data_IF_585021624717
#
_entry.id   IF_585021624717
#
_cell.length_a   1.000
_cell.length_b   1.000
_cell.length_c   1.000
_cell.angle_alpha   90.00
_cell.angle_beta   90.00
_cell.angle_gamma   90.00
#
_symmetry.space_group_name_H-M   'P 1'
#
loop_
_entity.id
_entity.type
_entity.pdbx_description
1 polymer ?
#
# COMPACT_ATOMS: atom_id res chain seq x y z
N UNK A 1 -29.69 5.33 -19.44
CA UNK A 1 -27.97 5.45 -19.33
C UNK A 1 -27.13 4.19 -18.97
N UNK A 2 -27.25 2.91 -19.62
CA UNK A 2 -26.67 1.39 -18.89
C UNK A 2 -25.83 1.66 -20.12
N UNK A 3 -25.91 1.77 -21.11
CA UNK A 3 -24.65 1.60 -22.39
C UNK A 3 -24.12 2.54 -22.43
N UNK A 4 -23.94 3.59 -21.94
CA UNK A 4 -22.99 4.58 -21.51
C UNK A 4 -22.22 3.96 -20.20
N UNK A 5 -22.50 3.52 -19.24
CA UNK A 5 -21.72 2.58 -18.50
C UNK A 5 -21.05 1.46 -18.58
N UNK A 6 -21.67 0.45 -19.29
CA UNK A 6 -21.14 -0.94 -20.09
C UNK A 6 -20.13 -0.47 -21.01
N UNK A 7 -19.97 0.92 -21.68
CA UNK A 7 -19.32 0.84 -22.80
C UNK A 7 -17.56 1.18 -22.02
N UNK A 8 -17.96 2.25 -20.86
CA UNK A 8 -16.97 2.46 -19.91
C UNK A 8 -16.32 1.27 -18.97
N UNK A 9 -16.96 0.71 -19.01
CA UNK A 9 -16.37 -0.99 -17.90
C UNK A 9 -15.76 -1.35 -18.90
N UNK A 10 -16.07 -1.56 -20.15
CA UNK A 10 -15.42 -2.28 -21.52
C UNK A 10 -14.02 -1.68 -21.49
N UNK A 11 -14.22 -0.23 -21.61
CA UNK A 11 -12.61 0.68 -21.66
C UNK A 11 -11.81 0.47 -20.77
N UNK A 12 -12.15 0.66 -19.52
CA UNK A 12 -11.69 0.17 -18.33
C UNK A 12 -10.80 -1.30 -18.90
N UNK A 13 -11.80 -2.17 -19.04
CA UNK A 13 -11.67 -3.73 -18.74
C UNK A 13 -9.77 -3.60 -20.10
N UNK A 14 -10.21 -2.96 -21.32
CA UNK A 14 -8.93 -2.61 -22.06
C UNK A 14 -7.74 -1.92 -21.56
N UNK A 15 -7.54 -1.54 -21.24
CA UNK A 15 -6.70 -0.15 -20.74
C UNK A 15 -6.11 -1.31 -19.42
N UNK A 16 -6.95 -1.74 -18.72
CA UNK A 16 -6.53 -2.95 -17.83
C UNK A 16 -5.37 -3.88 -18.07
N UNK A 17 -6.18 -4.98 -19.40
CA UNK A 17 -5.36 -5.62 -19.81
C UNK A 17 -4.30 -5.23 -20.15
N UNK A 18 -4.18 -3.79 -21.26
CA UNK A 18 -2.64 -3.25 -21.68
C UNK A 18 -1.78 -3.36 -20.69
N UNK A 19 -2.11 -3.08 -19.23
CA UNK A 19 -1.35 -1.94 -18.31
C UNK A 19 -0.39 -3.72 -17.70
N UNK A 20 -1.45 -4.97 -17.66
CA UNK A 20 -1.30 -6.03 -17.41
C UNK A 20 0.21 -6.76 -18.67
N UNK A 21 -0.32 -6.49 -20.04
CA UNK A 21 0.38 -6.71 -21.23
C UNK A 21 1.92 -6.42 -20.75
N UNK A 22 1.75 -4.69 -20.56
CA UNK A 22 3.06 -4.14 -20.55
C UNK A 22 4.11 -4.55 -19.37
N UNK A 23 3.12 -5.00 -17.92
CA UNK A 23 4.11 -5.58 -16.68
C UNK A 23 4.49 -7.05 -17.22
N UNK A 24 3.65 -7.83 -18.03
CA UNK A 24 4.21 -9.18 -18.46
C UNK A 24 5.38 -9.33 -19.51
N UNK A 25 5.62 -7.93 -19.98
CA UNK A 25 6.78 -7.74 -21.01
C UNK A 25 8.04 -7.15 -20.26
N UNK A 26 7.93 -6.92 -18.98
CA UNK A 26 8.76 -6.44 -18.77
C UNK A 26 9.58 -7.03 -17.13
N UNK A 27 10.72 -7.95 -17.23
CA UNK A 27 10.68 -9.25 -16.18
C UNK A 27 10.65 -8.80 -14.64
N UNK A 28 11.35 -7.41 -14.61
CA UNK A 28 11.86 -6.46 -13.62
C UNK A 28 9.91 -6.23 -13.06
N UNK A 29 9.38 -5.12 -14.20
CA UNK A 29 7.95 -5.19 -13.38
C UNK A 29 7.33 -6.31 -13.14
N UNK A 30 7.10 -7.42 -13.78
CA UNK A 30 6.91 -9.09 -13.61
C UNK A 30 6.87 -9.25 -12.23
N UNK A 31 8.35 -9.08 -11.70
CA UNK A 31 8.69 -10.09 -10.55
C UNK A 31 8.43 -8.98 -9.16
N UNK A 32 8.33 -7.79 -9.30
CA UNK A 32 7.48 -6.19 -8.40
C UNK A 32 6.21 -6.82 -8.55
N UNK A 33 5.17 -7.08 -9.25
CA UNK A 33 4.00 -7.33 -9.25
C UNK A 33 3.72 -8.34 -8.59
N UNK A 34 4.43 -9.56 -9.01
CA UNK A 34 4.40 -10.97 -8.35
C UNK A 34 4.54 -10.43 -6.74
N UNK A 35 5.35 -10.16 -6.39
CA UNK A 35 6.30 -9.49 -4.97
C UNK A 35 5.10 -8.82 -4.14
N UNK A 36 4.77 -8.01 -4.57
CA UNK A 36 3.92 -6.94 -3.97
C UNK A 36 2.11 -7.28 -4.17
N UNK A 37 1.49 -8.21 -4.73
CA UNK A 37 0.37 -8.80 -4.94
C UNK A 37 0.50 -9.81 -3.96
N UNK A 38 1.65 -10.21 -3.90
CA UNK A 38 1.06 -11.46 -2.36
C UNK A 38 1.23 -11.11 -1.03
N UNK A 39 1.01 -9.43 -0.77
CA UNK A 39 0.57 -9.17 0.49
C UNK A 39 -0.47 -8.30 0.31
N UNK A 40 -1.61 -8.96 1.76
CA UNK A 40 -2.47 -8.96 2.00
C UNK A 40 -3.44 -7.24 1.80
N UNK A 41 -4.08 -7.52 1.07
CA UNK A 41 -4.92 -5.71 0.90
C UNK A 41 -3.90 -5.10 -0.72
N UNK A 42 -3.17 -5.78 -0.99
CA UNK A 42 -2.17 -5.13 -2.57
C UNK A 42 -3.19 -5.92 -3.54
N UNK A 43 -3.80 -5.19 -4.23
CA UNK A 43 -4.88 -5.91 -5.70
C UNK A 43 -3.85 -5.13 -6.90
N UNK A 44 -4.68 -5.42 -7.90
CA UNK A 44 -3.86 -4.33 -9.23
C UNK A 44 -3.39 -3.12 -8.88
N UNK A 45 -4.82 -2.32 -8.96
CA UNK A 45 -5.08 -1.04 -9.16
C UNK A 45 -3.64 -0.66 -7.82
N UNK A 46 -3.89 -1.43 -6.79
CA UNK A 46 -2.96 -0.58 -6.04
C UNK A 46 -1.32 -1.16 -6.31
N UNK A 47 -0.76 -2.15 -6.61
CA UNK A 47 0.32 -2.40 -7.18
C UNK A 47 0.63 -1.61 -8.42
N UNK A 48 -0.09 -1.81 -9.38
CA UNK A 48 0.37 -0.55 -10.37
C UNK A 48 0.54 1.12 -9.89
N UNK A 49 -0.64 1.50 -9.14
CA UNK A 49 -0.11 2.83 -8.33
C UNK A 49 1.14 2.74 -7.94
N UNK A 50 1.83 1.62 -6.76
CA UNK A 50 2.86 1.66 -6.18
C UNK A 50 4.22 1.71 -7.07
N UNK A 51 3.74 0.93 -7.86
CA UNK A 51 4.92 0.80 -9.28
C UNK A 51 5.05 2.35 -9.82
N UNK A 52 4.50 2.53 -10.52
CA UNK A 52 4.17 4.15 -10.95
C UNK A 52 4.43 5.27 -10.44
N UNK A 53 4.22 5.00 -8.42
CA UNK A 53 4.60 6.48 -7.99
C UNK A 53 5.83 6.31 -7.44
N UNK A 54 6.37 4.85 -7.09
CA UNK A 54 7.61 5.14 -6.48
C UNK A 54 9.11 5.29 -7.80
N UNK A 55 8.37 5.12 -8.79
CA UNK A 55 9.65 4.66 -9.97
C UNK A 55 9.85 3.55 -9.93
N UNK A 56 9.04 2.46 -10.05
CA UNK A 56 9.77 1.33 -9.57
C UNK A 56 10.53 0.74 -8.57
N UNK A 57 10.02 1.21 -7.54
CA UNK A 57 11.01 1.46 -6.17
C UNK A 57 12.24 2.01 -6.30
N UNK A 58 12.60 3.03 -7.29
CA UNK A 58 14.02 3.40 -7.23
C UNK A 58 13.98 4.83 -7.23
N UNK A 59 12.94 5.98 -6.97
CA UNK A 59 12.79 7.10 -6.66
C UNK A 59 11.92 7.38 -5.14
N UNK A 60 11.62 6.46 -4.82
CA UNK A 60 10.74 5.80 -3.44
C UNK A 60 11.52 4.89 -2.96
N UNK A 61 12.45 4.84 -2.08
CA UNK A 61 13.45 3.94 -1.94
C UNK A 61 12.61 3.71 -0.52
N UNK A 62 12.36 4.16 0.69
CA UNK A 62 11.51 4.13 1.92
C UNK A 62 10.70 4.20 2.36
N UNK A 63 10.29 3.20 3.10
CA UNK A 63 8.11 2.98 3.24
C UNK A 63 8.10 4.13 3.99
N UNK A 64 9.00 4.86 4.82
CA UNK A 64 7.96 6.19 5.33
C UNK A 64 8.21 7.55 4.51
N UNK A 65 8.91 7.76 3.37
CA UNK A 65 8.60 8.85 2.41
C UNK A 65 7.60 8.17 1.54
N UNK A 66 7.16 7.12 1.31
CA UNK A 66 5.67 6.76 0.80
C UNK A 66 4.57 7.09 1.43
N UNK A 67 4.84 6.46 2.75
CA UNK A 67 3.27 7.09 3.44
C UNK A 67 3.23 8.65 3.61
N UNK A 68 4.36 9.54 4.02
CA UNK A 68 4.50 10.55 3.99
C UNK A 68 3.56 11.48 2.39
N UNK A 69 4.25 11.05 1.35
CA UNK A 69 3.71 11.59 0.39
C UNK A 69 2.04 10.67 -0.19
N UNK A 70 1.80 10.21 0.63
CA UNK A 70 0.08 9.34 0.20
C UNK A 70 -0.24 9.79 1.75
N UNK A 71 -0.26 10.61 2.83
CA UNK A 71 -0.59 11.49 3.37
C UNK A 71 -1.12 10.05 4.55
N UNK A 72 -0.47 8.91 4.55
CA UNK A 72 -0.82 8.24 5.53
C UNK A 72 -0.30 8.52 7.43
N UNK A 73 0.88 8.66 7.08
CA UNK A 73 1.77 9.91 8.47
C UNK A 73 2.07 11.36 7.95
N UNK A 74 2.31 11.73 8.84
CA UNK A 74 2.45 12.99 8.93
C UNK A 74 3.66 13.01 8.54
N UNK A 75 4.27 14.31 7.75
CA UNK A 75 6.11 14.87 7.32
C UNK A 75 6.17 15.32 9.37
N UNK A 76 7.38 14.39 9.42
CA UNK A 76 7.89 15.19 10.47
C UNK A 76 9.17 16.75 10.37
N UNK A 77 8.48 17.48 10.96
CA UNK A 77 9.79 19.01 11.00
C UNK A 77 10.45 18.60 11.81
N UNK A 78 11.05 18.38 11.51
CA UNK A 78 12.23 18.06 12.73
C UNK A 78 13.57 19.28 12.68
N UNK A 79 12.88 20.68 12.47
CA UNK A 79 13.64 22.08 12.67
C UNK A 79 13.90 22.09 14.41
N UNK A 80 14.87 21.57 15.25
CA UNK A 80 14.57 21.57 16.87
C UNK A 80 14.56 23.32 16.61
N UNK A 81 12.94 23.72 17.08
CA UNK A 81 12.99 25.05 17.80
C UNK A 81 11.50 24.51 17.87
N UNK A 82 10.50 24.77 19.29
CA UNK A 82 9.03 25.05 19.24
C UNK A 82 8.10 24.70 18.82
N UNK A 83 7.06 24.61 19.42
CA UNK A 83 5.47 24.49 18.96
C UNK A 83 5.16 23.02 19.10
N UNK A 84 4.35 22.79 20.02
CA UNK A 84 3.02 21.72 19.78
C UNK A 84 2.30 22.00 18.64
N UNK A 85 2.80 21.49 17.48
CA UNK A 85 1.59 22.00 16.49
C UNK A 85 1.15 20.46 16.07
N UNK A 86 -0.48 20.14 15.63
CA UNK A 86 -0.51 18.71 15.43
C UNK A 86 0.10 18.66 14.29
N UNK A 87 0.53 17.24 13.69
CA UNK A 87 1.03 17.04 12.23
C UNK A 87 0.13 17.22 11.18
N UNK A 88 0.28 18.31 10.55
CA UNK A 88 -0.73 18.23 8.87
C UNK A 88 -0.23 17.37 7.84
N UNK A 89 -1.37 16.81 7.85
CA UNK A 89 -0.80 16.23 5.97
C UNK A 89 -0.60 17.83 5.04
N UNK A 90 0.84 17.31 4.01
CA UNK A 90 0.89 17.96 2.90
C UNK A 90 -0.18 18.42 2.02
N UNK A 91 -0.26 19.53 2.03
CA UNK A 91 -0.95 19.96 0.73
C UNK A 91 -0.99 18.92 -0.60
N UNK A 92 0.51 18.54 -0.40
CA UNK A 92 0.82 17.92 -1.94
C UNK A 92 0.43 15.96 -2.05
N UNK A 93 0.13 16.39 -0.26
CA UNK A 93 0.12 14.50 -0.89
C UNK A 93 -0.95 14.04 -2.14
N UNK A 94 -0.50 12.90 -2.16
CA UNK A 94 -1.29 12.23 -3.54
C UNK A 94 -2.64 11.36 -2.59
N UNK A 95 -3.77 12.41 -2.89
CA UNK A 95 -5.33 11.88 -2.46
C UNK A 95 -5.77 11.18 -3.38
N UNK A 96 -5.20 10.43 -4.66
CA UNK A 96 -5.38 9.22 -5.18
C UNK A 96 -4.98 7.78 -4.59
N UNK A 97 -3.61 8.39 -4.37
CA UNK A 97 -2.80 6.80 -3.69
C UNK A 97 -4.17 7.11 -2.19
N UNK A 98 -3.90 7.72 -1.41
CA UNK A 98 -4.50 7.87 -0.15
C UNK A 98 -5.52 6.92 -0.37
N UNK A 99 -6.48 7.40 -1.40
CA UNK A 99 -8.07 6.48 -1.48
C UNK A 99 -7.65 5.05 -1.72
N UNK A 100 -6.77 4.83 -2.80
CA UNK A 100 -6.40 3.37 -3.01
C UNK A 100 -6.24 2.11 -2.25
N UNK A 101 -5.09 3.36 -1.47
CA UNK A 101 -4.76 2.46 -0.05
C UNK A 101 -6.01 2.13 1.55
N UNK A 102 -7.04 3.29 1.15
CA UNK A 102 -7.88 3.27 1.84
C UNK A 102 -8.60 1.91 1.52
N UNK A 103 -8.73 1.74 -0.28
CA UNK A 103 -10.15 0.77 -0.78
C UNK A 103 -9.07 -0.80 -0.31
N UNK A 104 -7.81 -0.85 0.07
CA UNK A 104 -7.02 -1.80 0.09
C UNK A 104 -7.12 -2.37 1.29
N UNK A 105 -6.53 -1.14 2.39
CA UNK A 105 -7.01 -1.59 3.56
C UNK A 105 -8.52 -1.68 3.78
N UNK A 106 -9.17 -1.31 3.97
CA UNK A 106 -10.93 -1.86 3.78
C UNK A 106 -10.96 -3.71 3.40
N UNK A 107 -10.33 -3.77 1.92
CA UNK A 107 -10.28 -5.38 1.63
C UNK A 107 -9.94 -6.10 2.66
N UNK A 108 -8.53 -5.92 2.85
CA UNK A 108 -7.33 -6.42 3.75
C UNK A 108 -8.23 -7.09 5.18
N UNK A 109 -8.81 -6.34 5.85
CA UNK A 109 -9.27 -6.33 7.47
C UNK A 109 -10.14 -7.40 7.16
N UNK A 110 -11.50 -7.56 6.00
CA UNK A 110 -12.60 -8.31 5.25
C UNK A 110 -12.47 -10.01 5.24
N UNK A 111 -10.71 -9.96 4.80
CA UNK A 111 -10.27 -11.42 4.79
C UNK A 111 -9.58 -12.06 5.65
N UNK A 112 -9.97 -13.32 5.54
CA UNK A 112 -8.70 -13.70 6.85
C UNK A 112 -7.34 -13.52 6.43
N UNK A 113 -6.67 -12.95 7.51
CA UNK A 113 -5.31 -12.65 7.10
C UNK A 113 -4.64 -11.72 8.75
N UNK A 114 -3.61 -11.88 8.83
CA UNK A 114 -2.82 -11.01 10.08
C UNK A 114 -2.95 -9.07 10.21
N UNK A 115 -3.15 -8.84 9.27
CA UNK A 115 -4.03 -7.34 9.08
C UNK A 115 -5.30 -7.49 9.80
N UNK A 116 -6.41 -8.37 9.21
CA UNK A 116 -7.84 -8.52 9.77
C UNK A 116 -7.34 -8.96 11.78
N UNK A 117 -6.38 -9.56 11.50
CA UNK A 117 -6.08 -10.06 13.40
C UNK A 117 -5.64 -8.53 14.06
N UNK A 118 -4.69 -8.54 13.46
CA UNK A 118 -4.35 -6.64 13.61
C UNK A 118 -5.51 -5.61 13.99
N UNK A 119 -6.42 -5.25 13.42
CA UNK A 119 -7.59 -4.45 13.13
C UNK A 119 -8.81 -5.21 14.20
N UNK A 120 -8.85 -6.18 14.59
CA UNK A 120 -9.73 -6.62 15.61
C UNK A 120 -9.17 -6.54 17.04
N UNK A 121 -8.00 -7.06 17.29
CA UNK A 121 -6.91 -6.95 18.24
C UNK A 121 -7.44 -5.67 18.56
N UNK A 122 -6.90 -4.10 17.73
CA UNK A 122 -7.02 -3.05 18.14
C UNK A 122 -7.89 -2.31 18.13
N UNK A 123 -8.74 -2.82 17.61
CA UNK A 123 -10.66 -2.53 18.21
C UNK A 123 -10.92 -3.15 19.33
N UNK A 124 -10.87 -3.91 19.55
CA UNK A 124 -11.19 -4.85 20.97
C UNK A 124 -10.26 -3.85 22.42
N UNK A 125 -9.34 -3.59 22.08
CA UNK A 125 -8.56 -2.30 22.71
C UNK A 125 -8.97 -1.42 22.81
N UNK A 126 -10.35 -0.64 22.04
CA UNK A 126 -10.43 0.78 22.60
C UNK A 126 -10.48 1.65 21.48
N UNK A 127 -9.53 1.19 20.68
CA UNK A 127 -8.91 2.18 19.89
C UNK A 127 -9.83 2.69 18.62
N UNK A 128 -9.60 4.03 18.51
CA UNK A 128 -10.77 4.22 16.74
C UNK A 128 -10.55 3.62 15.95
N UNK A 129 -11.50 2.99 15.42
CA UNK A 129 -11.86 2.12 14.25
C UNK A 129 -10.94 3.11 12.88
N UNK A 130 -11.13 4.39 12.98
CA UNK A 130 -10.28 4.80 11.67
C UNK A 130 -8.82 4.85 11.78
N UNK A 131 -8.60 5.16 12.95
CA UNK A 131 -7.18 5.40 13.74
C UNK A 131 -6.43 3.66 13.22
N UNK A 132 -7.14 2.78 13.61
CA UNK A 132 -6.48 1.47 13.22
C UNK A 132 -6.47 1.21 11.76
N UNK A 133 -7.43 1.81 11.14
CA UNK A 133 -7.82 1.65 9.95
C UNK A 133 -5.98 2.47 9.23
N UNK A 134 -5.89 3.56 9.85
CA UNK A 134 -4.82 4.00 8.86
C UNK A 134 -4.01 3.49 9.44
N UNK A 135 -2.88 2.69 10.47
CA UNK A 135 -2.58 1.73 10.84
C UNK A 135 -2.58 0.83 9.76
N UNK A 136 -3.52 0.25 9.38
CA UNK A 136 -3.60 -1.14 8.03
C UNK A 136 -2.71 0.16 6.90
N UNK A 137 -3.24 0.80 6.65
CA UNK A 137 -2.72 1.17 5.10
C UNK A 137 -1.20 1.26 5.70
N UNK A 138 -0.56 1.87 7.10
CA UNK A 138 0.70 2.38 6.88
C UNK A 138 1.53 1.02 6.82
N UNK A 139 0.57 -0.20 7.27
CA UNK A 139 1.24 -1.40 7.45
C UNK A 139 1.16 -2.09 6.08
N UNK A 140 0.43 -1.93 5.04
CA UNK A 140 0.56 -2.01 3.80
C UNK A 140 2.37 -1.76 2.69
N UNK A 141 1.86 -0.27 3.03
CA UNK A 141 3.27 0.26 2.52
C UNK A 141 4.19 -0.67 2.76
N UNK A 142 4.50 -0.11 4.51
CA UNK A 142 5.94 -1.25 5.10
C UNK A 142 6.03 -2.48 4.05
N UNK A 143 4.83 -3.33 4.00
CA UNK A 143 4.92 -4.74 3.76
C UNK A 143 5.39 -4.67 2.33
N UNK A 144 4.43 -3.94 1.78
CA UNK A 144 5.45 -3.66 -0.07
C UNK A 144 6.75 -3.42 0.18
N UNK A 145 7.46 -2.52 0.83
CA UNK A 145 9.02 -2.10 0.70
C UNK A 145 9.71 -3.51 1.20
N UNK A 146 8.74 -3.96 2.00
CA UNK A 146 9.82 -5.58 3.09
C UNK A 146 10.00 -6.32 1.64
N UNK A 147 8.96 -6.79 1.07
CA UNK A 147 8.71 -7.48 -0.42
C UNK A 147 9.74 -7.30 -0.99
N UNK A 148 9.75 -6.21 -1.87
CA UNK A 148 10.71 -5.70 -2.88
C UNK A 148 11.76 -5.42 -2.22
N UNK A 149 12.54 -5.07 -1.11
CA UNK A 149 13.47 -5.07 -0.60
C UNK A 149 13.99 -6.69 -0.24
N UNK A 150 13.19 -7.42 0.04
CA UNK A 150 13.98 -8.92 0.55
C UNK A 150 13.89 -9.66 -0.74
N UNK A 151 13.29 -9.19 -1.87
CA UNK A 151 12.91 -9.84 -2.77
C UNK A 151 12.89 -11.39 -2.55
N UNK A 152 11.47 -11.26 -1.95
CA UNK A 152 10.77 -12.93 -1.13
C UNK A 152 9.55 -12.46 -0.93
N UNK A 153 8.10 -13.17 -1.22
CA UNK A 153 7.18 -12.92 -1.19
C UNK A 153 6.75 -12.87 0.36
N UNK A 154 5.15 -12.12 0.60
CA UNK A 154 4.86 -11.77 2.02
C UNK A 154 4.55 -13.55 2.07
N UNK A 155 5.27 -13.29 3.73
CA UNK A 155 4.99 -14.62 4.60
C UNK A 155 4.28 -14.28 5.84
N UNK A 156 3.24 -14.99 6.41
CA UNK A 156 2.89 -14.26 7.60
C UNK A 156 3.41 -14.53 8.90
N UNK A 157 4.04 -15.84 8.56
CA UNK A 157 5.16 -16.49 9.71
C UNK A 157 6.12 -16.41 9.35
N UNK A 158 6.94 -15.18 9.00
CA UNK A 158 8.45 -15.24 9.00
C UNK A 158 9.66 -15.71 10.24
N UNK A 159 10.06 -17.21 10.11
CA UNK A 159 10.64 -17.66 10.71
C UNK A 159 12.28 -17.10 10.18
N UNK A 160 12.98 -16.23 11.00
CA UNK A 160 13.99 -15.98 10.98
C UNK A 160 15.10 -16.98 11.22
N UNK A 161 15.91 -17.61 10.15
CA UNK A 161 16.62 -18.69 10.91
C UNK A 161 18.06 -18.31 11.06
N UNK A 162 18.36 -16.99 11.52
CA UNK A 162 19.90 -16.68 12.33
C UNK A 162 19.82 -16.97 13.69
N UNK A 163 18.42 -17.79 14.23
CA UNK A 163 19.17 -18.20 15.73
C UNK A 163 18.87 -19.40 15.65
N UNK A 164 18.84 -20.48 14.85
CA UNK A 164 19.48 -22.02 14.43
C UNK A 164 20.87 -22.44 14.01
N UNK A 165 21.75 -21.72 14.69
CA UNK A 165 23.19 -22.51 14.76
C UNK A 165 23.92 -22.04 15.82
#
# INVERSE_FOLDING_TARGET
NKEEISLLEKHIAILEKDIENVIASHQDLKKKSELLKSVPGIGKVLCWMMLIKTGNFEEITEPRKLACYSGVVPFDHQSGTSIRYKPKLSFYADKSLKSILHMAAMSAIRLENDLREYYLRKVAEGKNKMLVLNNVRNKIIHRAFAVINKQKPYEKNYINNLVTS
#
